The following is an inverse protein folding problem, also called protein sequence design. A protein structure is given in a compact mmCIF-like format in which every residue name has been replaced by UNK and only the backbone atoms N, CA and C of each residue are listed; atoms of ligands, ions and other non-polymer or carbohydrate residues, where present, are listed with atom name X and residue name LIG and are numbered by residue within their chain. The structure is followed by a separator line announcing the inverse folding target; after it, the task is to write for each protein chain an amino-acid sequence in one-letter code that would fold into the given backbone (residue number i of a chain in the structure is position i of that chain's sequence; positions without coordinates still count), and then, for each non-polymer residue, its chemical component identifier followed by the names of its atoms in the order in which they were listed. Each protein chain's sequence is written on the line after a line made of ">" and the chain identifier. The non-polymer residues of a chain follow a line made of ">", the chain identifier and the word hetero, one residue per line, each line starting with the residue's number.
data_IF_281140084842
#
_entry.id   IF_281140084842
#
_cell.length_a   1.000
_cell.length_b   1.000
_cell.length_c   1.000
_cell.angle_alpha   90.00
_cell.angle_beta   90.00
_cell.angle_gamma   90.00
#
_symmetry.space_group_name_H-M   'P 1'
#
loop_
_entity.id
_entity.type
_entity.pdbx_description
1 polymer ?
#
# COMPACT_ATOMS: atom_id res chain seq x y z
N UNK A 1 62.82 64.79 21.93
CA UNK A 1 63.03 63.52 21.03
C UNK A 1 62.38 62.73 21.86
N UNK A 2 61.44 62.18 20.90
CA UNK A 2 60.20 61.48 21.36
C UNK A 2 60.43 60.16 20.11
N UNK A 3 60.65 59.20 20.59
CA UNK A 3 60.85 57.80 20.14
C UNK A 3 59.95 57.01 20.58
N UNK A 4 59.51 56.74 18.71
CA UNK A 4 58.04 55.64 18.57
C UNK A 4 58.79 54.52 18.56
N UNK A 5 58.23 53.44 19.13
CA UNK A 5 58.06 51.72 18.85
C UNK A 5 57.01 51.93 17.98
N UNK A 6 57.33 50.82 16.95
CA UNK A 6 56.39 50.26 16.07
C UNK A 6 56.32 48.66 16.91
N UNK A 7 55.05 48.54 17.47
CA UNK A 7 54.98 47.24 17.41
C UNK A 7 54.45 46.36 16.31
N UNK A 8 55.29 45.54 15.72
CA UNK A 8 54.34 44.53 14.28
C UNK A 8 53.86 43.59 14.96
N UNK A 9 52.29 43.53 14.69
CA UNK A 9 51.35 42.14 15.14
C UNK A 9 51.78 41.13 13.96
N UNK A 10 52.13 40.03 14.88
CA UNK A 10 52.57 38.80 14.26
C UNK A 10 51.05 38.13 13.82
N UNK A 11 49.73 37.82 13.23
CA UNK A 11 48.90 37.63 12.72
C UNK A 11 48.85 35.94 12.66
N UNK A 12 48.76 34.93 13.21
CA UNK A 12 48.47 33.40 13.14
C UNK A 12 47.38 33.40 12.54
N UNK A 13 47.90 33.06 11.49
CA UNK A 13 46.16 31.99 10.65
C UNK A 13 46.17 31.14 10.78
N UNK A 14 45.17 31.00 12.07
CA UNK A 14 44.36 29.24 12.47
C UNK A 14 43.91 28.87 11.26
N UNK A 15 44.37 27.97 10.28
CA UNK A 15 43.64 27.38 9.00
C UNK A 15 42.83 26.28 9.74
N UNK A 16 41.62 26.25 9.97
CA UNK A 16 40.52 25.11 9.76
C UNK A 16 40.36 23.93 9.01
N UNK A 17 40.17 22.67 9.09
CA UNK A 17 40.22 21.68 8.33
C UNK A 17 38.94 21.62 8.00
N UNK A 18 38.69 21.64 6.67
CA UNK A 18 37.65 21.33 5.94
C UNK A 18 37.04 20.09 6.16
N UNK A 19 36.11 19.64 6.89
CA UNK A 19 35.56 18.25 6.92
C UNK A 19 34.83 18.32 6.03
N UNK A 20 35.72 17.53 5.06
CA UNK A 20 35.07 17.04 3.81
C UNK A 20 34.02 16.17 4.02
N UNK A 21 32.51 16.44 3.83
CA UNK A 21 31.50 16.02 3.38
C UNK A 21 31.52 14.67 2.86
N UNK A 22 30.96 13.20 3.55
CA UNK A 22 30.86 12.17 2.98
C UNK A 22 30.02 12.83 1.09
N UNK A 23 30.48 12.66 0.25
CA UNK A 23 29.74 12.55 -1.01
C UNK A 23 28.53 11.52 -1.04
N UNK A 24 27.78 12.22 -0.78
CA UNK A 24 26.44 10.91 -0.06
C UNK A 24 25.63 10.46 -1.79
N UNK A 25 26.40 9.53 -2.07
CA UNK A 25 25.96 8.41 -3.03
C UNK A 25 24.36 8.47 -3.35
N UNK A 26 23.82 9.49 -4.14
CA UNK A 26 22.52 8.96 -4.39
C UNK A 26 22.76 7.65 -5.32
N UNK A 27 22.62 6.94 -4.78
CA UNK A 27 22.12 5.95 -5.79
C UNK A 27 20.74 5.56 -6.22
N UNK A 28 20.23 6.31 -7.09
CA UNK A 28 19.25 6.40 -8.11
C UNK A 28 18.70 4.90 -7.74
N UNK A 29 17.72 4.84 -7.23
CA UNK A 29 17.29 3.11 -7.16
C UNK A 29 16.48 2.88 -8.05
N UNK A 30 17.06 1.86 -8.66
CA UNK A 30 16.81 1.41 -9.85
C UNK A 30 15.07 0.96 -9.77
N UNK A 31 14.31 2.23 -10.78
CA UNK A 31 13.07 2.29 -11.10
C UNK A 31 12.79 0.74 -11.99
N UNK A 32 13.14 0.20 -12.49
CA UNK A 32 13.01 -1.05 -13.44
C UNK A 32 12.12 -2.15 -12.73
N UNK A 33 11.63 -3.20 -13.61
CA UNK A 33 11.22 -4.00 -13.01
C UNK A 33 11.43 -5.13 -12.32
N UNK A 34 11.06 -5.72 -10.98
CA UNK A 34 11.44 -6.60 -10.51
C UNK A 34 11.12 -8.12 -10.67
N UNK A 35 12.21 -9.23 -11.08
CA UNK A 35 12.02 -10.03 -11.70
C UNK A 35 12.37 -11.13 -10.63
N UNK A 36 13.23 -10.98 -9.62
CA UNK A 36 13.81 -11.73 -8.36
C UNK A 36 12.20 -11.75 -7.81
N UNK A 37 11.96 -12.92 -6.83
CA UNK A 37 10.71 -13.30 -5.56
C UNK A 37 10.67 -12.13 -4.55
N UNK A 38 10.14 -11.54 -4.13
CA UNK A 38 10.11 -11.27 -2.45
C UNK A 38 9.30 -11.66 -1.52
N UNK A 39 9.59 -11.39 -0.22
CA UNK A 39 9.55 -12.10 0.98
C UNK A 39 8.85 -10.47 1.35
N UNK A 40 7.11 -11.15 1.23
CA UNK A 40 6.12 -10.26 1.46
C UNK A 40 5.24 -10.61 2.62
N UNK A 41 5.61 -9.78 3.72
CA UNK A 41 4.83 -9.76 5.10
C UNK A 41 3.84 -8.96 4.75
N UNK A 42 2.36 -9.44 5.15
CA UNK A 42 0.88 -8.94 4.95
C UNK A 42 0.52 -8.33 6.54
N UNK A 43 0.15 -7.51 6.70
CA UNK A 43 -0.47 -7.16 8.00
C UNK A 43 -1.96 -6.10 7.92
N UNK A 44 -3.05 -6.53 8.58
CA UNK A 44 -4.41 -6.32 7.74
C UNK A 44 -5.37 -7.09 8.74
N UNK A 45 -6.59 -6.96 8.05
CA UNK A 45 -7.84 -7.46 8.49
C UNK A 45 -8.29 -8.29 7.12
N UNK A 46 -9.74 -8.56 7.72
CA UNK A 46 -10.37 -9.06 6.55
C UNK A 46 -10.44 -8.59 4.82
N UNK A 47 -10.02 -7.60 4.85
CA UNK A 47 -9.98 -6.54 3.57
C UNK A 47 -9.08 -6.19 2.63
N UNK A 48 -7.86 -7.63 3.46
CA UNK A 48 -6.48 -6.86 3.37
C UNK A 48 -5.98 -8.56 3.03
N UNK A 49 -5.84 -9.54 4.04
CA UNK A 49 -4.84 -10.47 4.42
C UNK A 49 -5.05 -11.57 2.96
N UNK A 50 -6.49 -11.54 2.74
CA UNK A 50 -6.59 -12.59 0.67
C UNK A 50 -5.60 -12.15 0.03
N UNK A 51 -4.70 -10.70 0.28
CA UNK A 51 -4.21 -10.79 -0.77
C UNK A 51 -2.70 -11.50 -0.74
N UNK A 52 -2.47 -11.70 0.19
CA UNK A 52 -1.11 -12.32 -0.09
C UNK A 52 -1.30 -14.02 -0.69
N UNK A 53 -2.00 -15.08 -0.57
CA UNK A 53 -2.27 -16.11 -1.35
C UNK A 53 -2.59 -15.85 -3.34
N UNK A 54 -2.98 -14.54 -3.38
CA UNK A 54 -3.37 -14.10 -4.74
C UNK A 54 -2.57 -13.64 -5.57
N UNK A 55 -1.66 -12.81 -4.41
CA UNK A 55 -0.01 -12.02 -4.63
C UNK A 55 0.69 -13.16 -5.00
N UNK A 56 0.81 -14.14 -4.12
CA UNK A 56 1.30 -15.79 -4.67
C UNK A 56 1.22 -16.03 -5.78
N UNK A 57 -0.11 -16.27 -6.23
CA UNK A 57 -0.46 -17.06 -7.52
C UNK A 57 0.11 -16.63 -8.87
N UNK A 58 -0.47 -15.25 -8.65
CA UNK A 58 -0.10 -14.07 -9.60
C UNK A 58 1.47 -13.96 -9.85
N UNK A 59 2.16 -14.15 -9.18
CA UNK A 59 3.79 -14.25 -9.09
C UNK A 59 4.20 -14.95 -10.00
N UNK A 60 3.83 -16.27 -9.11
CA UNK A 60 4.23 -17.42 -10.36
C UNK A 60 3.84 -17.54 -11.73
N UNK A 61 2.57 -17.02 -11.72
CA UNK A 61 2.23 -16.68 -13.11
C UNK A 61 3.10 -15.71 -13.95
N UNK A 62 3.54 -15.22 -13.45
CA UNK A 62 4.32 -14.08 -13.71
C UNK A 62 5.68 -14.32 -14.25
N UNK A 63 6.21 -15.74 -13.36
CA UNK A 63 7.34 -16.36 -13.80
C UNK A 63 8.65 -15.49 -12.35
N UNK A 64 7.97 -15.39 -11.40
CA UNK A 64 8.68 -14.99 -10.31
C UNK A 64 7.77 -16.38 -9.53
N UNK A 65 9.12 -17.60 -9.36
CA UNK A 65 8.50 -18.63 -8.73
C UNK A 65 9.10 -18.77 -7.19
N UNK A 66 10.15 -17.87 -6.81
CA UNK A 66 10.37 -17.78 -5.76
C UNK A 66 10.15 -16.25 -4.70
N UNK A 67 8.91 -15.84 -5.20
CA UNK A 67 8.15 -15.02 -4.07
C UNK A 67 7.86 -16.09 -3.18
N UNK A 68 8.01 -15.12 -1.84
CA UNK A 68 7.65 -15.83 -0.95
C UNK A 68 6.23 -15.00 0.47
N UNK A 69 5.71 -15.78 0.43
CA UNK A 69 4.50 -15.25 1.87
C UNK A 69 5.74 -15.09 3.00
N UNK A 70 5.95 -14.00 3.56
CA UNK A 70 6.87 -13.87 4.83
C UNK A 70 5.76 -14.35 6.04
N UNK A 71 4.79 -13.88 5.95
CA UNK A 71 3.65 -13.91 6.99
C UNK A 71 2.36 -13.44 6.97
N UNK A 72 1.48 -13.17 7.77
CA UNK A 72 0.25 -12.46 7.51
C UNK A 72 0.16 -12.77 9.33
N UNK A 73 -0.37 -11.44 9.50
CA UNK A 73 -0.98 -11.02 10.78
C UNK A 73 -2.40 -10.16 10.20
N UNK A 74 -3.00 -11.22 10.68
CA UNK A 74 -5.02 -10.87 10.73
C UNK A 74 -5.75 -10.53 11.92
N UNK A 75 -5.51 -9.29 12.12
CA UNK A 75 -6.86 -8.90 12.76
C UNK A 75 -7.76 -8.37 11.92
N UNK A 76 -8.98 -9.47 12.57
CA UNK A 76 -10.39 -9.26 11.75
C UNK A 76 -11.01 -7.16 12.63
N UNK A 77 -11.24 -6.70 11.90
CA UNK A 77 -12.17 -5.29 11.97
C UNK A 77 -10.78 -4.48 12.89
N UNK A 78 -10.07 -4.55 12.69
CA UNK A 78 -8.48 -3.42 13.26
C UNK A 78 -8.33 -2.43 12.44
N UNK A 79 -7.46 -1.50 13.18
CA UNK A 79 -6.60 -0.39 12.08
C UNK A 79 -5.23 -0.84 12.15
N UNK A 80 -4.18 -0.46 11.37
CA UNK A 80 -2.80 -0.76 11.78
C UNK A 80 -2.33 0.05 13.10
N UNK A 81 -2.72 0.24 13.95
CA UNK A 81 -2.64 0.34 14.72
C UNK A 81 -2.92 -0.26 15.89
N UNK A 82 -3.92 -0.83 15.93
CA UNK A 82 -4.25 -2.08 16.76
C UNK A 82 -3.17 -3.62 16.19
N UNK A 83 -3.05 -3.80 14.99
CA UNK A 83 -2.29 -4.70 14.89
C UNK A 83 -0.69 -4.52 15.41
N UNK A 84 -0.31 -3.22 15.32
CA UNK A 84 0.92 -2.88 16.11
C UNK A 84 0.63 -3.20 17.90
N UNK A 85 -0.30 -3.04 18.23
CA UNK A 85 -0.73 -3.26 19.88
C UNK A 85 -0.73 -4.75 20.23
N UNK A 86 -0.94 -5.88 19.31
CA UNK A 86 -0.88 -6.86 19.59
C UNK A 86 0.07 -7.73 20.36
N UNK A 87 -0.03 -8.05 21.62
CA UNK A 87 -0.53 -9.33 22.12
C UNK A 87 -1.65 -8.21 23.09
N UNK A 88 -1.65 -7.18 23.00
CA UNK A 88 -2.45 -6.21 24.18
C UNK A 88 -3.84 -6.51 24.04
N UNK A 89 -3.91 -6.98 22.23
CA UNK A 89 -5.50 -6.68 22.23
C UNK A 89 -6.38 -7.10 23.16
N UNK A 90 -7.13 -7.04 24.06
CA UNK A 90 -8.29 -7.74 24.87
C UNK A 90 -8.88 -8.68 23.93
N UNK A 91 -9.32 -9.67 24.13
CA UNK A 91 -10.46 -10.37 23.76
C UNK A 91 -10.54 -11.35 22.63
N UNK A 92 -9.72 -11.57 21.92
CA UNK A 92 -9.59 -11.50 20.41
C UNK A 92 -9.39 -13.45 20.37
N UNK A 93 -9.91 -13.99 20.44
CA UNK A 93 -9.92 -15.95 20.52
C UNK A 93 -9.31 -16.70 19.89
N UNK A 94 -8.85 -15.97 18.66
CA UNK A 94 -8.02 -16.14 17.23
C UNK A 94 -6.42 -15.20 17.18
N UNK A 95 -5.89 -14.88 18.09
CA UNK A 95 -4.66 -14.05 18.03
C UNK A 95 -3.70 -14.75 18.00
N UNK A 96 -2.46 -14.41 17.08
CA UNK A 96 -1.59 -15.13 17.04
C UNK A 96 -0.73 -14.58 18.94
N UNK A 97 0.15 -15.26 19.08
CA UNK A 97 0.74 -15.47 20.69
C UNK A 97 1.36 -14.69 20.64
N UNK A 98 2.44 -13.45 19.58
CA UNK A 98 2.67 -12.84 20.09
C UNK A 98 2.70 -11.74 18.53
N UNK A 99 3.17 -10.30 18.46
CA UNK A 99 3.23 -9.59 16.90
C UNK A 99 4.16 -10.45 15.87
N UNK A 100 3.65 -11.39 15.60
CA UNK A 100 4.52 -12.21 14.23
C UNK A 100 5.07 -10.84 13.60
N UNK A 101 4.50 -9.82 12.80
CA UNK A 101 4.76 -8.48 12.06
C UNK A 101 5.77 -8.27 13.13
N UNK A 102 6.23 -8.00 14.00
CA UNK A 102 7.23 -7.32 14.98
C UNK A 102 8.80 -8.37 14.69
N UNK A 103 8.37 -9.25 15.43
CA UNK A 103 9.19 -10.16 14.89
C UNK A 103 9.82 -10.78 13.59
N UNK A 104 9.08 -10.68 12.54
CA UNK A 104 9.54 -10.65 11.10
C UNK A 104 10.26 -9.27 10.73
N UNK A 105 9.68 -8.31 11.18
CA UNK A 105 10.72 -7.27 10.87
C UNK A 105 12.06 -7.19 11.48
N UNK A 106 12.00 -7.78 12.59
CA UNK A 106 13.29 -7.65 13.61
C UNK A 106 14.57 -8.31 12.94
N UNK A 107 14.19 -9.43 12.04
CA UNK A 107 15.21 -10.45 11.96
C UNK A 107 15.70 -9.81 10.75
N UNK A 108 14.96 -8.67 9.99
CA UNK A 108 15.49 -8.08 8.44
C UNK A 108 15.09 -8.58 7.28
N UNK A 109 14.65 -9.77 7.24
CA UNK A 109 14.30 -10.53 6.31
C UNK A 109 13.05 -10.23 5.52
N UNK A 110 12.65 -9.41 5.35
CA UNK A 110 11.25 -8.81 4.84
C UNK A 110 11.26 -7.73 3.95
N UNK A 111 12.04 -8.04 2.76
CA UNK A 111 11.57 -7.24 1.71
C UNK A 111 10.28 -6.33 1.54
N UNK A 112 9.14 -6.67 1.57
CA UNK A 112 8.06 -5.49 1.60
C UNK A 112 6.65 -5.92 2.27
N UNK A 113 6.49 -4.67 3.62
CA UNK A 113 5.50 -5.12 4.33
C UNK A 113 4.33 -4.51 3.48
N UNK A 114 3.39 -4.77 3.29
CA UNK A 114 1.98 -4.21 2.98
C UNK A 114 1.13 -4.04 4.19
N UNK A 115 0.07 -3.03 4.32
CA UNK A 115 -0.88 -2.59 5.40
C UNK A 115 -1.54 -2.36 4.71
N UNK A 116 -2.94 -2.27 5.59
CA UNK A 116 -3.94 -1.90 5.01
C UNK A 116 -5.07 -0.67 6.24
N UNK A 117 -4.57 0.40 5.99
CA UNK A 117 -5.81 1.12 7.26
C UNK A 117 -7.02 1.68 6.33
N UNK A 118 -7.91 1.19 7.23
CA UNK A 118 -9.42 1.92 6.44
C UNK A 118 -9.58 3.54 7.03
N UNK A 119 -9.24 3.93 7.78
CA UNK A 119 -9.26 5.02 8.40
C UNK A 119 -7.54 5.71 8.66
N UNK A 120 -7.92 7.52 7.83
CA UNK A 120 -6.62 7.81 8.37
C UNK A 120 -7.22 8.70 9.27
N UNK A 121 -6.37 9.66 10.25
CA UNK A 121 -4.79 8.95 10.27
C UNK A 121 -4.67 7.56 10.93
N UNK A 122 -3.79 7.02 10.82
CA UNK A 122 -3.35 5.57 11.33
C UNK A 122 -1.99 5.44 11.69
N UNK A 123 -1.55 5.59 13.02
CA UNK A 123 0.00 6.06 13.52
C UNK A 123 0.89 4.15 13.39
N UNK A 124 -0.24 3.28 13.23
CA UNK A 124 0.41 2.36 13.09
C UNK A 124 1.28 2.23 11.93
N UNK A 125 1.09 3.13 10.90
CA UNK A 125 1.64 2.91 9.64
C UNK A 125 3.18 3.62 9.47
N UNK A 126 3.32 4.73 10.84
CA UNK A 126 4.48 5.10 11.06
C UNK A 126 5.51 4.30 11.90
N UNK A 127 4.96 3.92 12.80
CA UNK A 127 5.40 2.43 13.71
C UNK A 127 6.28 1.77 12.52
N UNK A 128 5.25 0.64 12.08
CA UNK A 128 5.74 -0.13 11.58
C UNK A 128 6.72 -0.15 10.32
N UNK A 129 6.52 1.19 10.17
CA UNK A 129 7.39 1.61 8.67
C UNK A 129 8.89 1.26 9.65
N UNK A 130 9.04 2.39 10.64
CA UNK A 130 10.48 2.62 11.37
C UNK A 130 11.02 1.75 11.94
N UNK A 131 10.26 0.72 12.54
CA UNK A 131 10.83 -0.69 12.78
C UNK A 131 11.35 -1.47 11.54
N UNK A 132 10.64 -1.53 10.59
CA UNK A 132 11.19 -2.20 8.76
C UNK A 132 12.45 -1.66 8.98
N UNK A 133 12.63 -0.47 8.35
CA UNK A 133 13.64 0.62 8.36
C UNK A 133 14.84 0.26 9.45
N UNK A 134 14.18 0.05 10.72
CA UNK A 134 15.73 0.03 11.75
C UNK A 134 16.50 -1.30 11.23
N UNK A 135 15.74 -2.59 10.66
CA UNK A 135 16.03 -4.03 10.58
C UNK A 135 16.49 -4.07 9.16
N UNK A 136 16.29 -3.62 8.42
CA UNK A 136 15.89 -3.33 6.70
C UNK A 136 15.96 -2.46 5.91
N UNK A 137 17.07 -1.20 5.79
CA UNK A 137 16.91 -0.02 5.27
C UNK A 137 16.45 0.10 3.70
N UNK A 138 16.37 -1.01 3.32
CA UNK A 138 15.74 -1.33 1.83
C UNK A 138 14.34 -1.96 1.43
N UNK A 139 14.15 -1.70 3.11
CA UNK A 139 12.58 -2.47 3.06
C UNK A 139 11.40 -1.94 2.46
N UNK A 140 10.81 -1.83 1.60
CA UNK A 140 9.67 -1.40 1.40
C UNK A 140 8.28 -1.43 1.74
N UNK A 141 7.37 -0.24 2.34
CA UNK A 141 6.32 0.09 2.69
C UNK A 141 5.11 0.19 2.22
N UNK A 142 4.12 -0.69 1.94
CA UNK A 142 3.02 -0.31 0.66
C UNK A 142 1.99 -0.38 1.66
N UNK A 143 0.96 0.72 1.46
CA UNK A 143 -0.39 0.80 2.13
C UNK A 143 -0.75 0.41 1.03
N UNK A 144 -2.45 -0.06 0.96
CA UNK A 144 -3.33 -0.25 0.49
C UNK A 144 -4.52 0.72 0.79
N UNK A 145 -4.60 1.71 -0.26
CA UNK A 145 -5.80 2.32 -0.25
C UNK A 145 -6.88 2.17 -1.05
N UNK A 146 -8.02 2.13 -0.20
CA UNK A 146 -8.94 1.37 0.42
C UNK A 146 -10.16 1.71 -0.73
N UNK A 147 -11.25 0.15 -0.89
CA UNK A 147 -12.36 0.61 -1.64
C UNK A 147 -13.51 1.28 -0.43
N UNK A 148 -14.37 1.93 -0.75
CA UNK A 148 -14.99 2.73 0.54
C UNK A 148 -15.82 1.54 0.66
N UNK A 149 -16.17 1.11 2.12
CA UNK A 149 -17.36 -0.06 1.84
C UNK A 149 -18.71 0.13 1.96
N UNK A 150 -18.62 1.61 2.62
CA UNK A 150 -19.79 2.15 2.99
C UNK A 150 -20.18 2.79 1.94
N UNK A 151 -19.66 3.38 0.74
CA UNK A 151 -19.82 3.77 0.00
C UNK A 151 -19.58 5.93 0.06
N UNK A 152 -19.22 5.86 1.27
CA UNK A 152 -18.86 7.29 1.60
C UNK A 152 -17.93 6.88 2.66
N UNK A 153 -16.86 8.27 2.73
CA UNK A 153 -15.93 8.57 3.70
C UNK A 153 -16.08 10.02 4.59
N UNK A 154 -15.99 9.36 5.83
CA UNK A 154 -16.05 10.22 6.95
C UNK A 154 -14.72 9.74 7.35
N UNK A 155 -13.98 10.85 7.77
CA UNK A 155 -11.99 10.82 8.79
C UNK A 155 -12.69 10.47 9.83
N UNK A 156 -13.80 10.50 10.75
CA UNK A 156 -13.33 10.07 12.09
C UNK A 156 -14.00 8.55 11.89
N UNK A 157 -13.50 7.67 12.40
CA UNK A 157 -13.90 6.20 13.30
C UNK A 157 -14.98 6.61 14.31
N UNK A 158 -16.17 6.39 14.01
CA UNK A 158 -16.73 5.31 14.93
C UNK A 158 -17.50 4.54 14.12
N UNK A 159 -16.85 3.41 13.31
CA UNK A 159 -18.16 1.96 13.16
C UNK A 159 -18.92 1.85 14.88
N UNK A 160 -20.15 2.24 14.84
CA UNK A 160 -20.98 1.24 15.73
C UNK A 160 -20.98 -0.10 15.00
N UNK A 161 -19.35 -1.07 15.98
CA UNK A 161 -19.52 -2.43 15.30
C UNK A 161 -20.29 -3.36 15.89
N UNK A 162 -21.14 -2.93 16.26
CA UNK A 162 -22.79 -3.26 17.07
C UNK A 162 -23.83 -3.12 15.49
N UNK A 163 -24.12 -2.20 14.91
CA UNK A 163 -25.15 -2.44 13.74
C UNK A 163 -24.21 -2.11 12.15
N UNK A 164 -25.12 -3.17 11.44
CA UNK A 164 -24.92 -3.85 10.52
C UNK A 164 -24.94 -2.69 9.36
N UNK A 165 -24.43 -2.57 8.56
CA UNK A 165 -24.15 -1.28 7.49
C UNK A 165 -25.83 -1.62 6.76
N UNK A 166 -26.31 -0.58 6.07
CA UNK A 166 -27.59 -0.81 5.07
C UNK A 166 -27.55 -0.42 4.23
N UNK A 167 -25.89 -0.61 3.52
CA UNK A 167 -25.60 0.00 1.92
C UNK A 167 -26.06 -0.39 0.91
N UNK A 168 -26.88 0.24 0.26
CA UNK A 168 -27.28 0.14 -1.30
C UNK A 168 -26.34 0.03 -2.30
N UNK A 169 -24.99 -0.82 -2.45
CA UNK A 169 -23.93 -0.07 -3.61
C UNK A 169 -24.73 0.46 -4.92
N UNK A 170 -25.84 -0.55 -5.10
CA UNK A 170 -26.47 -0.05 -6.78
C UNK A 170 -26.38 1.47 -6.40
N UNK A 171 -27.60 2.01 -5.54
CA UNK A 171 -27.92 3.44 -5.31
C UNK A 171 -26.46 4.35 -5.24
N UNK A 172 -25.87 3.48 -5.67
CA UNK A 172 -24.20 5.23 -5.40
C UNK A 172 -24.30 5.54 -6.53
N UNK A 173 -24.26 6.78 -6.94
CA UNK A 173 -23.76 7.76 -8.18
C UNK A 173 -22.21 7.85 -8.24
N UNK A 174 -21.61 7.23 -9.94
CA UNK A 174 -20.33 7.77 -9.66
C UNK A 174 -20.23 9.26 -9.18
N UNK A 175 -20.52 10.21 -9.24
CA UNK A 175 -20.25 11.43 -9.46
C UNK A 175 -20.13 11.50 -7.42
N UNK A 176 -20.98 11.11 -6.95
CA UNK A 176 -21.53 11.14 -5.55
C UNK A 176 -20.02 10.01 -4.68
N UNK A 177 -19.15 8.95 -5.77
CA UNK A 177 -18.24 8.16 -5.23
C UNK A 177 -17.26 8.85 -5.10
N UNK A 178 -17.10 9.39 -6.52
CA UNK A 178 -15.34 10.28 -6.48
C UNK A 178 -15.76 11.55 -5.72
N UNK A 179 -16.56 12.17 -4.97
CA UNK A 179 -16.26 13.12 -4.21
C UNK A 179 -16.21 12.49 -2.62
N UNK A 180 -16.53 10.92 -2.31
CA UNK A 180 -16.14 10.92 -1.07
C UNK A 180 -14.45 10.13 -1.51
N UNK A 181 -14.58 9.13 -2.64
CA UNK A 181 -12.82 8.69 -2.90
C UNK A 181 -11.59 9.89 -2.83
N UNK A 182 -11.82 10.97 -3.58
CA UNK A 182 -11.52 12.31 -3.68
C UNK A 182 -10.54 12.55 -2.41
N UNK A 183 -12.00 12.77 -1.61
CA UNK A 183 -11.47 12.94 0.14
C UNK A 183 -10.55 12.00 0.63
N UNK A 184 -10.57 11.28 0.68
CA UNK A 184 -10.12 9.76 1.12
C UNK A 184 -8.50 9.49 0.59
N UNK A 185 -8.49 9.67 -0.78
CA UNK A 185 -7.53 9.62 -1.19
C UNK A 185 -6.31 10.93 -0.89
N UNK A 186 -7.15 12.13 -0.89
CA UNK A 186 -6.11 12.58 -0.19
C UNK A 186 -5.38 13.11 0.90
N UNK A 187 -6.04 12.37 2.22
CA UNK A 187 -5.94 11.85 3.42
C UNK A 187 -4.86 10.85 3.41
N UNK A 188 -5.42 9.69 2.45
CA UNK A 188 -3.91 9.21 2.60
C UNK A 188 -2.52 9.57 2.02
N UNK A 189 -2.52 9.95 0.90
CA UNK A 189 -1.64 10.88 0.05
C UNK A 189 -1.10 12.08 1.00
N UNK A 190 -1.30 12.55 1.84
CA UNK A 190 -1.06 13.54 2.86
C UNK A 190 -0.03 12.92 4.28
N UNK A 191 -1.25 11.89 4.75
CA UNK A 191 -0.45 11.24 5.56
C UNK A 191 1.19 10.38 5.31
N UNK A 192 0.76 9.88 4.50
CA UNK A 192 1.38 8.83 3.77
C UNK A 192 3.03 9.62 3.34
N UNK A 193 3.06 10.94 2.78
CA UNK A 193 3.76 12.28 2.81
C UNK A 193 4.34 12.45 4.12
N UNK A 194 3.77 12.97 4.90
CA UNK A 194 4.38 13.36 6.21
C UNK A 194 5.09 12.33 6.72
N UNK A 195 4.33 10.68 6.75
CA UNK A 195 5.14 9.43 7.23
C UNK A 195 6.67 9.84 6.67
N UNK A 196 6.39 9.46 5.17
CA UNK A 196 8.00 9.79 4.55
C UNK A 196 8.63 10.91 4.50
N UNK A 197 8.26 11.79 4.82
CA UNK A 197 8.75 13.20 5.78
C UNK A 197 9.49 12.96 7.19
N UNK A 198 9.08 12.42 7.91
CA UNK A 198 9.54 12.37 9.07
C UNK A 198 10.89 10.66 9.30
N UNK A 199 10.29 10.07 8.37
CA UNK A 199 11.50 9.05 8.20
C UNK A 199 12.58 9.59 7.02
N UNK A 200 12.73 10.88 6.74
CA UNK A 200 13.80 11.39 5.80
C UNK A 200 13.61 10.59 4.71
N UNK A 201 12.74 9.70 4.20
CA UNK A 201 13.16 8.51 2.93
C UNK A 201 11.74 8.21 2.52
N UNK A 202 11.45 8.26 1.29
CA UNK A 202 10.19 7.71 0.32
C UNK A 202 10.10 5.98 0.36
N UNK A 203 10.29 5.21 1.78
CA UNK A 203 9.49 4.07 1.94
C UNK A 203 8.57 3.42 2.26
N UNK A 204 7.76 4.63 2.22
CA UNK A 204 6.54 4.16 2.42
C UNK A 204 5.66 5.19 0.69
N UNK A 205 4.97 3.94 0.62
CA UNK A 205 4.36 3.33 -0.56
C UNK A 205 2.33 3.65 -0.95
N UNK A 206 1.38 3.88 -1.65
CA UNK A 206 0.48 3.81 -1.80
C UNK A 206 0.20 2.83 -3.57
N UNK A 207 -0.78 1.78 -2.86
CA UNK A 207 -0.98 0.89 -3.95
C UNK A 207 -2.49 1.31 -3.89
N UNK A 208 -2.93 1.58 -4.92
CA UNK A 208 -3.97 2.23 -5.50
C UNK A 208 -5.06 1.41 -6.05
N UNK A 209 -5.65 0.68 -4.86
CA UNK A 209 -7.01 -0.16 -4.86
C UNK A 209 -8.10 0.40 -5.12
N UNK A 210 -7.94 1.59 -4.39
CA UNK A 210 -9.29 2.29 -4.41
C UNK A 210 -9.59 3.08 -5.43
N UNK A 211 -8.49 3.69 -6.02
CA UNK A 211 -8.58 4.04 -7.43
C UNK A 211 -8.94 3.00 -8.79
N UNK A 212 -8.41 1.75 -8.93
CA UNK A 212 -8.95 0.95 -9.92
C UNK A 212 -10.22 0.09 -9.39
N UNK A 213 -10.45 0.44 -7.88
CA UNK A 213 -12.19 -0.28 -7.44
C UNK A 213 -13.23 1.12 -8.28
N UNK A 214 -12.57 1.86 -8.12
CA UNK A 214 -13.87 3.03 -8.50
C UNK A 214 -13.63 3.03 -10.18
N UNK A 215 -12.91 2.70 -11.21
CA UNK A 215 -12.84 2.96 -12.29
C UNK A 215 -13.43 1.32 -12.75
N UNK A 216 -13.27 0.82 -12.17
CA UNK A 216 -14.45 -0.46 -12.49
C UNK A 216 -15.75 -0.46 -12.04
N UNK A 217 -15.85 0.56 -10.75
CA UNK A 217 -17.61 0.90 -10.72
C UNK A 217 -18.17 1.96 -11.92
N UNK A 218 -16.92 2.85 -12.48
CA UNK A 218 -17.44 3.30 -13.90
C UNK A 218 -18.17 2.63 -14.83
N UNK A 219 -17.02 1.36 -15.00
CA UNK A 219 -17.38 0.48 -16.19
C UNK A 219 -18.34 -0.22 -16.06
N UNK A 220 -18.77 -1.08 -14.78
CA UNK A 220 -20.12 -1.82 -14.17
C UNK A 220 -20.99 -0.64 -14.73
N UNK A 221 -20.93 0.58 -14.57
CA UNK A 221 -22.44 1.64 -14.68
C UNK A 221 -22.24 1.61 -16.09
N UNK A 222 -21.52 1.79 -16.78
CA UNK A 222 -21.41 2.45 -18.27
C UNK A 222 -21.60 0.56 -18.93
N UNK A 223 -21.76 -0.51 -18.39
CA UNK A 223 -22.20 -1.79 -19.16
C UNK A 223 -21.19 -2.14 -19.78
N UNK A 224 -19.95 -1.86 -19.02
CA UNK A 224 -18.68 -1.81 -20.18
C UNK A 224 -17.93 -3.25 -19.07
N UNK A 225 -17.92 -4.02 -18.26
CA UNK A 225 -17.76 -4.65 -17.00
C UNK A 225 -18.35 -5.92 -17.37
N UNK A 226 -17.59 -6.87 -18.47
CA UNK A 226 -17.72 -8.12 -18.98
C UNK A 226 -18.23 -9.32 -17.63
N UNK A 227 -19.52 -9.56 -17.49
CA UNK A 227 -19.83 -11.03 -16.15
C UNK A 227 -19.86 -10.00 -15.08
N UNK A 228 -20.11 -8.92 -14.83
CA UNK A 228 -20.69 -7.86 -13.53
C UNK A 228 -21.53 -6.84 -14.22
N UNK A 229 -23.26 -6.99 -14.09
CA UNK A 229 -23.81 -5.95 -14.03
C UNK A 229 -24.44 -5.41 -13.38
N UNK A 230 -24.05 -5.23 -11.96
CA UNK A 230 -24.23 -4.60 -10.77
C UNK A 230 -23.11 -4.02 -10.04
N UNK A 231 -23.08 -2.54 -9.15
CA UNK A 231 -21.73 -2.49 -8.27
C UNK A 231 -21.99 -3.12 -7.10
N UNK A 232 -22.96 -3.84 -6.43
CA UNK A 232 -23.11 -4.51 -5.29
C UNK A 232 -22.93 -5.81 -5.71
N UNK A 233 -22.26 -6.56 -6.72
CA UNK A 233 -21.27 -7.75 -7.31
C UNK A 233 -19.90 -7.72 -6.80
N UNK A 234 -19.96 -6.81 -6.50
CA UNK A 234 -18.15 -6.66 -6.16
C UNK A 234 -18.36 -6.61 -4.71
N UNK A 235 -19.32 -7.01 -4.02
CA UNK A 235 -19.68 -7.16 -2.36
C UNK A 235 -20.39 -8.20 -2.01
N UNK A 236 -19.84 -9.05 -1.16
CA UNK A 236 -20.49 -10.17 -0.67
C UNK A 236 -21.24 -10.05 0.47
N UNK A 237 -21.15 -8.87 1.12
CA UNK A 237 -22.24 -8.82 2.46
C UNK A 237 -22.11 -7.09 2.61
N UNK A 238 -23.48 -6.43 3.52
CA UNK A 238 -23.36 -5.13 3.61
C UNK A 238 -21.85 -4.63 4.06
N UNK A 239 -21.10 -4.85 4.57
CA UNK A 239 -19.95 -4.51 5.34
C UNK A 239 -18.61 -4.45 4.36
N UNK A 240 -19.09 -4.54 2.91
CA UNK A 240 -18.56 -4.07 1.88
C UNK A 240 -17.25 -5.27 2.04
N UNK A 241 -17.27 -6.15 2.23
CA UNK A 241 -16.29 -7.62 1.79
C UNK A 241 -16.19 -8.06 0.72
N UNK A 242 -15.34 -7.80 -0.25
CA UNK A 242 -15.29 -7.74 -1.60
C UNK A 242 -15.67 -9.23 -2.07
N UNK A 243 -15.73 -9.49 -3.18
CA UNK A 243 -16.02 -10.78 -3.79
C UNK A 243 -15.12 -11.06 -4.89
N UNK A 244 -14.54 -12.29 -5.40
CA UNK A 244 -13.64 -12.53 -6.07
C UNK A 244 -12.95 -11.63 -7.45
N UNK A 245 -13.46 -11.03 -7.91
CA UNK A 245 -13.69 -9.59 -9.01
C UNK A 245 -12.56 -8.56 -8.40
N UNK A 246 -13.33 -8.36 -7.01
CA UNK A 246 -12.85 -6.99 -6.03
C UNK A 246 -10.72 -7.86 -5.60
N UNK A 247 -11.46 -8.95 -5.29
CA UNK A 247 -10.23 -9.43 -4.45
C UNK A 247 -8.54 -9.55 -5.58
N UNK A 248 -8.89 -10.37 -6.94
CA UNK A 248 -8.39 -10.33 -8.15
C UNK A 248 -7.97 -8.95 -8.53
N UNK A 249 -9.06 -8.07 -8.70
CA UNK A 249 -8.33 -6.62 -9.27
C UNK A 249 -7.19 -5.94 -7.90
N UNK A 250 -7.07 -5.76 -6.79
CA UNK A 250 -6.66 -5.76 -5.25
C UNK A 250 -5.30 -6.47 -6.13
N UNK A 251 -5.30 -7.95 -5.90
CA UNK A 251 -4.51 -9.17 -6.47
C UNK A 251 -3.34 -8.04 -7.74
N UNK A 252 -3.91 -7.66 -8.35
CA UNK A 252 -2.97 -7.13 -9.81
C UNK A 252 -2.47 -5.66 -9.00
N UNK A 253 -3.33 -4.71 -8.42
CA UNK A 253 -2.77 -3.49 -7.85
C UNK A 253 -1.24 -3.95 -7.35
N UNK A 254 -1.28 -4.72 -6.15
CA UNK A 254 -0.41 -5.14 -5.32
C UNK A 254 0.81 -5.98 -6.44
N UNK A 255 0.65 -6.69 -7.08
CA UNK A 255 1.83 -7.29 -8.14
C UNK A 255 1.87 -6.21 -8.88
N UNK A 256 1.55 -5.09 -9.70
CA UNK A 256 1.84 -3.66 -10.24
C UNK A 256 2.39 -3.32 -9.29
N UNK A 257 2.35 -2.90 -8.20
CA UNK A 257 3.25 -1.97 -7.43
C UNK A 257 4.69 -2.78 -6.99
N UNK A 258 4.12 -3.60 -6.33
CA UNK A 258 5.14 -4.63 -5.69
C UNK A 258 6.36 -4.88 -6.66
N UNK A 259 6.16 -5.18 -7.82
CA UNK A 259 7.24 -5.97 -8.78
C UNK A 259 7.47 -5.04 -10.17
N UNK A 260 6.38 -3.55 -10.02
CA UNK A 260 6.96 -2.47 -10.80
C UNK A 260 6.77 -3.58 -12.24
N UNK A 261 5.81 -4.35 -12.01
CA UNK A 261 5.05 -4.84 -13.41
C UNK A 261 4.03 -4.98 -14.32
N UNK A 262 3.38 -4.67 -15.51
CA UNK A 262 2.04 -4.82 -15.39
C UNK A 262 1.53 -6.15 -15.76
N UNK A 263 0.79 -6.39 -14.89
CA UNK A 263 -0.29 -7.64 -14.85
C UNK A 263 -1.10 -8.05 -16.33
N UNK A 264 -1.47 -7.26 -17.51
CA UNK A 264 -1.69 -7.32 -18.06
C UNK A 264 -1.01 -8.55 -19.21
N UNK A 265 -1.86 -9.46 -19.33
CA UNK A 265 -1.50 -10.89 -20.62
C UNK A 265 -1.59 -11.51 -19.58
N UNK A 266 -1.29 -11.65 -17.97
CA UNK A 266 -0.91 -12.56 -17.28
C UNK A 266 -2.00 -13.66 -17.38
N UNK A 267 -2.06 -14.92 -17.28
CA UNK A 267 -3.22 -16.14 -16.98
C UNK A 267 -4.27 -15.58 -15.83
N UNK A 268 -5.64 -15.76 -16.15
CA UNK A 268 -6.92 -15.59 -15.25
C UNK A 268 -6.73 -16.42 -13.73
N UNK A 269 -6.38 -15.73 -12.73
CA UNK A 269 -6.38 -16.52 -11.65
C UNK A 269 -7.00 -17.40 -10.93
N UNK A 270 -7.08 -18.40 -10.41
CA UNK A 270 -8.16 -19.65 -10.10
C UNK A 270 -9.63 -18.68 -9.27
N UNK A 271 -9.26 -18.16 -8.37
CA UNK A 271 -10.61 -16.98 -7.62
C UNK A 271 -11.38 -16.85 -8.92
N UNK A 272 -11.30 -16.39 -10.14
CA UNK A 272 -12.12 -16.19 -10.86
C UNK A 272 -12.95 -17.36 -11.18
N UNK A 273 -14.01 -17.88 -10.74
CA UNK A 273 -15.07 -18.70 -11.12
C UNK A 273 -16.17 -18.59 -11.36
N UNK A 274 -17.17 -19.24 -12.21
CA UNK A 274 -18.46 -19.25 -12.03
C UNK A 274 -18.80 -18.25 -13.60
N UNK A 275 -19.40 -17.33 -13.70
CA UNK A 275 -19.66 -16.30 -14.18
C UNK A 275 -18.54 -15.31 -14.37
N UNK A 276 -17.86 -15.10 -13.60
CA UNK A 276 -16.85 -14.20 -13.50
C UNK A 276 -15.26 -14.82 -14.06
N UNK A 277 -15.44 -16.02 -14.26
CA UNK A 277 -14.28 -16.77 -15.14
C UNK A 277 -14.52 -16.35 -16.71
N UNK A 278 -13.93 -15.07 -16.79
CA UNK A 278 -14.19 -14.26 -18.19
C UNK A 278 -13.03 -13.42 -18.68
N UNK A 279 -12.29 -14.16 -20.11
CA UNK A 279 -10.93 -13.83 -20.25
C UNK A 279 -11.08 -11.85 -20.67
N UNK A 280 -11.88 -11.52 -20.98
CA UNK A 280 -12.40 -9.93 -21.39
C UNK A 280 -12.29 -9.30 -19.87
N UNK A 281 -13.22 -9.88 -18.74
CA UNK A 281 -13.61 -8.99 -17.39
C UNK A 281 -11.79 -9.20 -16.65
N UNK A 282 -11.36 -10.52 -17.04
CA UNK A 282 -9.93 -10.17 -16.01
C UNK A 282 -8.95 -9.66 -17.17
N UNK A 283 -8.97 -9.70 -18.34
CA UNK A 283 -8.01 -8.38 -19.23
C UNK A 283 -8.32 -6.56 -18.86
N UNK A 284 -9.79 -6.46 -18.44
CA UNK A 284 -10.41 -5.02 -17.87
C UNK A 284 -9.49 -4.96 -16.55
N UNK A 285 -9.27 -5.87 -15.61
CA UNK A 285 -9.17 -5.91 -14.38
C UNK A 285 -7.60 -5.50 -14.34
N UNK A 286 -6.72 -6.24 -14.83
CA UNK A 286 -5.56 -6.15 -15.62
C UNK A 286 -4.72 -4.68 -15.69
N UNK A 287 -5.59 -4.42 -16.71
CA UNK A 287 -6.00 -2.70 -17.04
C UNK A 287 -5.71 -1.71 -16.35
N UNK A 288 -7.13 -1.56 -15.59
CA UNK A 288 -7.34 -0.61 -14.82
C UNK A 288 -6.35 -0.71 -13.65
N UNK A 289 -5.74 -1.73 -12.72
CA UNK A 289 -4.92 -2.17 -11.99
C UNK A 289 -3.24 -1.55 -12.37
N UNK A 290 -3.00 -1.67 -13.54
CA UNK A 290 -1.82 -1.17 -14.49
C UNK A 290 -2.18 0.38 -14.27
N UNK A 291 -3.26 0.92 -15.05
CA UNK A 291 -3.22 2.12 -15.37
C UNK A 291 -3.06 3.12 -13.54
N UNK A 292 -4.08 2.53 -12.87
CA UNK A 292 -3.94 3.15 -11.11
C UNK A 292 -2.59 3.37 -11.29
N UNK A 293 -1.59 2.06 -10.75
CA UNK A 293 -0.70 2.30 -10.42
C UNK A 293 0.82 2.80 -11.10
N UNK A 294 0.63 3.14 -12.57
CA UNK A 294 1.60 4.12 -13.17
C UNK A 294 1.02 5.54 -13.16
N UNK A 295 -0.05 5.84 -13.07
CA UNK A 295 -0.27 7.08 -13.22
C UNK A 295 -0.76 7.48 -11.35
N UNK A 296 -0.32 6.39 -10.43
CA UNK A 296 -0.27 6.91 -9.04
C UNK A 296 1.18 8.05 -8.15
N UNK A 297 1.28 8.79 -7.84
CA UNK A 297 2.41 9.60 -7.87
C UNK A 297 3.21 9.22 -6.47
N UNK A 298 2.52 8.54 -5.56
CA UNK A 298 3.35 7.39 -4.66
C UNK A 298 3.35 5.81 -4.70
N UNK A 299 3.42 5.67 -5.71
CA UNK A 299 3.02 4.30 -5.91
C UNK A 299 4.41 3.42 -6.22
N UNK A 300 5.81 4.52 -6.60
CA UNK A 300 6.77 4.26 -6.72
C UNK A 300 7.15 3.52 -7.99
N UNK A 301 6.03 3.76 -9.09
CA UNK A 301 5.84 2.95 -10.08
C UNK A 301 6.00 4.10 -11.18
N UNK A 302 7.17 4.08 -12.25
CA UNK A 302 7.53 5.20 -13.04
C UNK A 302 7.44 4.53 -14.66
N UNK A 303 6.70 4.69 -15.19
CA UNK A 303 6.77 4.58 -16.98
C UNK A 303 7.88 5.39 -17.20
N UNK A 304 9.01 5.15 -17.71
CA UNK A 304 9.38 6.09 -19.01
C UNK A 304 8.73 6.38 -19.93
N UNK A 305 8.37 7.27 -20.52
CA UNK A 305 8.10 7.28 -21.85
C UNK A 305 9.14 6.49 -23.00
N UNK A 306 8.40 5.53 -24.16
CA UNK A 306 9.32 5.10 -25.01
C UNK A 306 9.89 5.99 -25.85
#
# INVERSE_FOLDING_TARGET
>A
MKRILLLSALGVALACPAFAQPAGSTDAVSVGPITKGLRVFTVGHSFHVWVAPILFKIAQSAGIPDHQIAGILDLGGSTVLDCWDVPNAKDRTKQPPANTAKTALMTGQVDVLTLSPIWMPDEGIEKFAALGLQYNPNIRITVQEFWLPNDTYEPVYPLDVGKKPTVDHNAATIPELRKHYEAYFHDVDNYVRNVNQKLGKDAVLIVPVGQATLALREKIVAGQAPGIETQAELFRDPWGHPTAPLEVLSGYCHFADIYRRSPVGLPMPPELEGKYRNEALNRLMQELAWDAVIHHPMSGVKVTAP
#
